data_IF_918930768967
#
_entry.id   IF_918930768967
#
_cell.length_a   1.000
_cell.length_b   1.000
_cell.length_c   1.000
_cell.angle_alpha   90.00
_cell.angle_beta   90.00
_cell.angle_gamma   90.00
#
_symmetry.space_group_name_H-M   'P 1'
#
loop_
_entity.id
_entity.type
_entity.pdbx_description
1 polymer ?
#
# COMPACT_ATOMS: atom_id res chain seq x y z
N UNK A 1 -11.91 8.23 6.42
CA UNK A 1 -12.08 7.00 5.74
C UNK A 1 -12.14 6.52 7.43
N UNK A 2 -12.57 5.18 7.18
CA UNK A 2 -12.20 4.02 8.79
C UNK A 2 -11.55 2.99 8.32
N UNK A 3 -10.32 2.41 9.11
CA UNK A 3 -10.04 1.38 9.15
C UNK A 3 -10.76 0.19 8.97
N UNK A 4 -10.50 -1.43 8.22
CA UNK A 4 -11.42 -1.79 7.92
C UNK A 4 -10.43 -3.32 8.92
N UNK A 5 -10.60 -3.57 9.64
CA UNK A 5 -9.79 -5.06 10.26
C UNK A 5 -10.84 -6.46 9.30
N UNK A 6 -9.64 -6.60 8.69
CA UNK A 6 -9.94 -7.93 7.80
C UNK A 6 -9.22 -8.79 8.02
N UNK A 7 -9.50 -9.94 8.58
CA UNK A 7 -8.97 -11.43 9.19
C UNK A 7 -7.98 -11.62 8.20
N UNK A 8 -7.97 -11.64 7.01
CA UNK A 8 -7.15 -12.12 6.13
C UNK A 8 -5.96 -11.23 6.68
N UNK A 9 -5.76 -9.94 6.21
CA UNK A 9 -4.66 -8.82 6.41
C UNK A 9 -4.34 -9.06 8.05
N UNK A 10 -5.18 -8.94 8.62
CA UNK A 10 -4.50 -9.35 10.55
C UNK A 10 -3.94 -10.48 10.39
N UNK A 11 -3.91 -11.58 9.95
CA UNK A 11 -3.36 -12.81 9.69
C UNK A 11 -2.08 -12.38 8.65
N UNK A 12 -2.04 -12.24 7.65
CA UNK A 12 -0.84 -11.43 7.30
C UNK A 12 -0.41 -10.83 7.67
N UNK A 13 -0.46 -9.63 8.66
CA UNK A 13 0.37 -8.39 9.10
C UNK A 13 1.05 -9.40 10.09
N UNK A 14 0.86 -10.22 11.15
CA UNK A 14 1.07 -11.01 11.90
C UNK A 14 2.21 -11.92 11.43
N UNK A 15 2.64 -12.29 9.81
CA UNK A 15 3.27 -12.98 9.28
C UNK A 15 4.52 -12.21 9.34
N UNK A 16 3.92 -10.81 8.78
CA UNK A 16 4.67 -10.07 8.44
C UNK A 16 5.87 -9.68 9.38
N UNK A 17 5.13 -9.24 10.81
CA UNK A 17 6.01 -8.68 11.99
C UNK A 17 7.04 -9.62 12.29
N UNK A 18 6.60 -10.86 12.13
CA UNK A 18 8.04 -12.08 12.69
C UNK A 18 8.84 -12.08 11.14
N UNK A 19 8.52 -11.48 9.99
CA UNK A 19 9.87 -11.30 8.99
C UNK A 19 10.46 -9.76 9.32
N UNK A 20 9.77 -8.84 10.10
CA UNK A 20 10.71 -7.53 10.32
C UNK A 20 11.32 -7.73 12.01
N UNK A 21 11.05 -8.33 12.48
CA UNK A 21 11.67 -9.21 13.84
C UNK A 21 13.13 -9.80 13.47
N UNK A 22 12.99 -10.49 11.80
CA UNK A 22 14.38 -11.21 11.51
C UNK A 22 15.08 -9.90 10.96
N UNK A 23 14.55 -9.03 9.95
CA UNK A 23 14.89 -8.29 9.66
C UNK A 23 14.20 -6.80 10.00
N UNK A 24 14.80 -6.15 11.13
CA UNK A 24 14.43 -4.86 11.41
C UNK A 24 14.55 -3.81 10.23
N UNK A 25 15.45 -3.74 9.31
CA UNK A 25 15.31 -2.72 8.19
C UNK A 25 14.13 -3.13 7.28
N UNK A 26 13.51 -4.05 7.43
CA UNK A 26 12.40 -4.27 6.33
C UNK A 26 11.13 -4.00 7.03
N UNK A 27 10.14 -3.40 6.14
CA UNK A 27 9.04 -2.84 6.79
C UNK A 27 7.85 -2.98 5.48
N UNK A 28 6.95 -3.95 6.28
CA UNK A 28 5.50 -4.48 4.91
C UNK A 28 4.46 -4.52 5.82
N UNK A 29 3.57 -4.05 5.36
CA UNK A 29 2.43 -4.10 5.84
C UNK A 29 0.98 -3.28 4.54
N UNK A 30 -0.20 -4.11 4.99
CA UNK A 30 -1.67 -4.44 4.27
C UNK A 30 -2.50 -3.51 4.93
N UNK A 31 -3.23 -2.49 4.84
CA UNK A 31 -3.88 -1.95 5.19
C UNK A 31 -5.32 -1.40 4.24
N UNK A 32 -6.67 -2.07 4.94
CA UNK A 32 -7.70 -2.12 4.42
C UNK A 32 -8.98 -0.66 5.04
N UNK A 33 -9.46 0.51 4.41
CA UNK A 33 -9.77 1.25 4.87
C UNK A 33 -11.19 1.72 3.71
N UNK A 34 -12.09 2.02 4.84
CA UNK A 34 -13.73 2.27 4.09
C UNK A 34 -13.75 3.66 3.28
N UNK A 35 -14.39 3.73 1.95
CA UNK A 35 -14.47 4.97 1.98
C UNK A 35 -15.64 5.79 2.11
N UNK A 36 -15.53 6.10 3.13
CA UNK A 36 -16.66 6.54 4.17
C UNK A 36 -16.25 8.32 4.57
N UNK A 37 -16.49 9.25 4.35
CA UNK A 37 -15.80 10.44 4.51
C UNK A 37 -16.66 10.99 5.72
N UNK A 38 -15.85 11.10 6.56
CA UNK A 38 -15.76 11.98 7.49
C UNK A 38 -16.15 13.27 7.21
N UNK A 39 -16.92 13.67 8.64
CA UNK A 39 -17.57 15.16 8.81
C UNK A 39 -16.22 15.69 8.27
N UNK A 40 -14.95 15.97 9.17
CA UNK A 40 -13.41 16.90 8.31
C UNK A 40 -13.36 16.75 7.09
N UNK A 41 -13.48 15.20 6.37
CA UNK A 41 -13.41 15.28 5.02
C UNK A 41 -14.06 15.61 4.09
N UNK A 42 -15.43 16.20 4.45
CA UNK A 42 -16.79 16.56 3.60
C UNK A 42 -16.06 18.27 3.24
N UNK A 43 -15.13 18.71 3.95
CA UNK A 43 -14.70 20.37 3.97
C UNK A 43 -13.37 20.03 2.65
N UNK A 44 -12.50 18.97 2.39
CA UNK A 44 -11.70 19.01 1.55
C UNK A 44 -12.41 18.71 -0.02
N UNK A 45 -11.97 19.83 -0.97
CA UNK A 45 -12.81 19.78 -2.40
C UNK A 45 -11.80 18.51 -3.32
N UNK A 46 -11.13 17.85 -2.75
CA UNK A 46 -10.22 17.15 -3.49
C UNK A 46 -11.16 16.03 -4.04
N UNK A 47 -10.87 15.82 -5.56
CA UNK A 47 -11.76 15.26 -6.53
C UNK A 47 -11.60 13.45 -5.98
N UNK A 48 -12.54 12.53 -6.32
CA UNK A 48 -12.50 11.16 -6.30
C UNK A 48 -11.64 10.18 -7.21
N UNK A 49 -10.65 9.45 -7.31
CA UNK A 49 -10.68 8.65 -5.92
C UNK A 49 -9.13 9.04 -5.04
N UNK A 50 -8.71 10.74 -5.89
CA UNK A 50 -7.47 11.18 -5.04
C UNK A 50 -7.80 11.90 -3.81
N UNK A 51 -8.76 12.07 -3.46
CA UNK A 51 -9.06 12.33 -1.78
C UNK A 51 -8.93 11.47 -1.08
N UNK A 52 -9.33 9.35 -1.68
CA UNK A 52 -9.33 8.60 -0.47
C UNK A 52 -7.80 7.83 -0.48
N UNK A 53 -7.30 8.31 -1.55
CA UNK A 53 -5.71 7.88 -1.60
C UNK A 53 -5.06 8.43 -0.57
N UNK A 54 -4.83 10.21 -0.40
CA UNK A 54 -4.09 10.71 0.00
C UNK A 54 -4.91 10.57 1.94
N UNK A 55 -6.45 10.36 1.98
CA UNK A 55 -6.67 9.97 3.31
C UNK A 55 -6.10 8.61 3.72
N UNK A 56 -5.93 7.64 3.00
CA UNK A 56 -5.54 6.27 3.10
C UNK A 56 -4.05 6.55 3.60
N UNK A 57 -3.04 7.38 3.21
CA UNK A 57 -1.42 7.57 3.53
C UNK A 57 -1.70 8.54 4.79
N UNK A 58 -2.62 10.00 4.82
CA UNK A 58 -2.15 10.23 6.12
C UNK A 58 -3.02 9.51 7.40
N UNK A 59 -3.39 8.32 7.18
CA UNK A 59 -4.08 7.45 8.56
C UNK A 59 -3.01 6.50 8.52
N UNK A 60 -1.71 6.33 7.82
CA UNK A 60 -1.16 5.38 7.31
C UNK A 60 0.17 6.36 8.53
N UNK A 61 0.83 7.12 7.79
CA UNK A 61 2.04 8.39 8.31
C UNK A 61 1.09 9.40 8.86
N UNK A 62 0.74 9.76 10.14
CA UNK A 62 0.20 10.56 10.67
C UNK A 62 1.08 11.60 10.93
N UNK A 63 2.68 11.21 10.66
CA UNK A 63 3.52 12.24 11.54
C UNK A 63 3.72 13.10 9.63
N UNK A 64 3.61 12.75 8.72
CA UNK A 64 4.12 13.27 7.86
C UNK A 64 2.53 14.28 7.00
N UNK A 65 2.50 15.40 6.64
CA UNK A 65 2.03 15.97 5.92
C UNK A 65 1.40 16.08 4.43
N UNK A 66 0.54 15.39 4.15
CA UNK A 66 0.41 15.12 2.93
C UNK A 66 -0.35 16.34 2.00
N UNK A 67 -0.23 17.32 2.27
CA UNK A 67 -1.07 18.61 2.24
C UNK A 67 -0.62 19.16 0.86
N UNK A 68 -1.03 19.32 -0.47
CA UNK A 68 -0.43 19.43 -1.67
C UNK A 68 -0.30 18.24 -2.24
N UNK A 69 -0.22 17.31 -1.67
CA UNK A 69 0.48 15.75 -2.78
C UNK A 69 -0.91 16.10 -4.00
N UNK A 70 -0.42 16.02 -5.01
CA UNK A 70 -1.45 15.67 -6.06
C UNK A 70 -1.55 14.46 -6.80
N UNK A 71 -2.57 14.31 -8.37
CA UNK A 71 -2.08 13.39 -9.08
C UNK A 71 -0.48 13.28 -9.81
N UNK A 72 0.15 14.36 -9.64
CA UNK A 72 1.13 14.46 -10.12
C UNK A 72 2.41 13.15 -9.63
N UNK A 73 2.17 13.00 -7.76
CA UNK A 73 3.13 11.88 -7.30
C UNK A 73 2.04 10.41 -7.13
N UNK A 74 1.33 10.36 -7.90
CA UNK A 74 0.64 8.96 -7.98
C UNK A 74 0.78 8.44 -9.46
N UNK A 75 1.10 7.50 -10.15
CA UNK A 75 0.91 6.62 -11.26
C UNK A 75 0.16 5.41 -11.07
N UNK A 76 -0.71 5.40 -12.50
CA UNK A 76 -1.63 4.60 -12.50
C UNK A 76 -0.74 2.94 -12.98
N UNK A 77 -1.32 2.38 -12.34
CA UNK A 77 -0.66 0.63 -12.51
C UNK A 77 -1.52 -0.68 -13.23
N UNK A 78 -1.09 -1.64 -13.97
CA UNK A 78 -2.02 -3.03 -13.90
C UNK A 78 -1.04 -3.75 -12.81
N UNK A 79 -2.15 -4.35 -12.55
CA UNK A 79 -1.92 -5.60 -11.53
C UNK A 79 -0.25 -6.17 -12.00
N UNK A 80 -0.41 -6.68 -13.33
CA UNK A 80 0.95 -7.01 -13.41
C UNK A 80 2.18 -6.30 -13.33
N UNK A 81 2.17 -4.81 -13.80
CA UNK A 81 3.09 -4.01 -13.17
C UNK A 81 3.28 -4.52 -11.62
N UNK A 82 2.39 -4.01 -10.98
CA UNK A 82 2.58 -4.45 -9.42
C UNK A 82 3.43 -5.44 -9.25
N UNK A 83 2.97 -6.60 -9.83
CA UNK A 83 3.42 -8.01 -9.26
C UNK A 83 5.02 -7.79 -9.89
N UNK A 84 5.23 -7.59 -10.96
CA UNK A 84 6.72 -6.81 -11.47
C UNK A 84 7.57 -6.31 -10.46
N UNK A 85 7.00 -5.04 -10.16
CA UNK A 85 7.98 -4.02 -9.44
C UNK A 85 7.85 -4.75 -7.65
N UNK A 86 7.11 -5.49 -7.68
CA UNK A 86 7.37 -6.27 -5.90
C UNK A 86 8.53 -7.20 -6.11
N UNK A 87 8.43 -8.00 -7.38
CA UNK A 87 9.29 -9.22 -7.45
C UNK A 87 10.88 -8.81 -7.29
N UNK A 88 10.72 -7.26 -8.49
CA UNK A 88 12.21 -6.85 -8.39
C UNK A 88 12.40 -6.12 -6.88
N UNK A 89 11.77 -5.52 -6.59
CA UNK A 89 12.08 -4.80 -4.85
C UNK A 89 12.84 -5.70 -4.13
N UNK A 90 11.75 -7.13 -3.72
CA UNK A 90 11.81 -7.81 -2.72
C UNK A 90 13.09 -8.83 -3.18
N UNK A 91 13.45 -9.19 -5.04
CA UNK A 91 15.07 -9.67 -5.03
C UNK A 91 16.03 -9.02 -4.88
N UNK A 92 15.76 -7.29 -4.43
CA UNK A 92 17.24 -6.83 -4.22
C UNK A 92 17.46 -7.24 -2.85
N UNK A 93 16.50 -7.59 -1.96
CA UNK A 93 16.63 -8.29 -0.91
C UNK A 93 16.68 -9.67 -0.48
N UNK A 94 16.09 -10.16 -0.60
CA UNK A 94 16.06 -11.79 -0.75
C UNK A 94 16.74 -12.46 -2.23
N UNK A 95 17.55 -13.14 -2.36
CA UNK A 95 18.56 -13.95 -3.73
C UNK A 95 17.44 -15.17 -4.11
N UNK A 96 16.99 -15.33 -3.56
CA UNK A 96 16.39 -17.02 -3.72
C UNK A 96 15.32 -16.60 -4.54
N UNK A 97 14.99 -16.47 -6.20
CA UNK A 97 13.83 -16.31 -6.87
C UNK A 97 12.95 -17.02 -6.98
N UNK A 98 12.44 -18.71 -5.87
CA UNK A 98 11.71 -19.18 -5.90
C UNK A 98 10.56 -18.71 -4.75
N UNK A 99 11.62 -18.38 -3.69
CA UNK A 99 10.88 -18.07 -2.33
C UNK A 99 10.22 -16.58 -2.85
N UNK A 100 10.90 -15.42 -3.91
CA UNK A 100 10.06 -13.86 -3.77
C UNK A 100 9.44 -14.52 -5.04
N UNK A 101 8.84 -15.45 -5.49
CA UNK A 101 7.46 -15.97 -6.45
C UNK A 101 6.49 -16.10 -5.65
N UNK A 102 6.65 -17.03 -4.45
CA UNK A 102 5.83 -17.49 -3.72
C UNK A 102 5.27 -16.97 -2.97
N UNK A 103 6.34 -15.69 -2.50
CA UNK A 103 6.03 -14.34 -1.83
C UNK A 103 5.14 -13.62 -2.35
N UNK A 104 5.47 -13.29 -3.46
CA UNK A 104 4.60 -12.33 -4.18
C UNK A 104 3.43 -13.07 -4.59
N UNK A 105 3.23 -14.47 -5.16
CA UNK A 105 2.04 -15.15 -5.16
C UNK A 105 0.86 -14.72 -4.20
N UNK A 106 1.63 -15.21 -3.27
CA UNK A 106 1.20 -15.27 -1.87
C UNK A 106 0.61 -13.34 -1.37
N UNK A 107 0.96 -12.63 -1.54
CA UNK A 107 0.68 -11.41 -1.70
C UNK A 107 -0.47 -10.89 -2.37
N UNK A 108 -0.69 -11.08 -4.08
CA UNK A 108 -1.61 -11.52 -5.38
C UNK A 108 -2.99 -11.74 -4.21
N UNK A 109 -2.58 -13.43 -3.47
CA UNK A 109 -4.00 -13.72 -3.00
C UNK A 109 -4.61 -12.99 -2.02
N UNK A 110 -3.70 -12.53 -1.28
CA UNK A 110 -4.56 -11.43 0.02
C UNK A 110 -5.04 -10.68 -0.73
N UNK A 111 -4.49 -9.93 -1.63
CA UNK A 111 -5.12 -8.72 -1.89
C UNK A 111 -6.47 -8.87 -2.82
N UNK A 112 -6.02 -10.40 -3.65
CA UNK A 112 -7.62 -10.73 -4.04
C UNK A 112 -8.65 -10.82 -3.02
N UNK A 113 -8.35 -11.32 -1.88
CA UNK A 113 -9.61 -11.68 -0.86
C UNK A 113 -9.55 -10.40 0.00
N UNK A 114 -8.79 -9.35 -0.27
CA UNK A 114 -9.02 -8.20 0.41
C UNK A 114 -10.27 -7.17 -0.27
N UNK A 115 -9.95 -7.32 -1.47
CA UNK A 115 -10.67 -6.53 -2.33
C UNK A 115 -10.42 -7.05 -3.79
N UNK A 116 -11.63 -6.68 -4.39
CA UNK A 116 -12.10 -7.13 -6.13
C UNK A 116 -11.12 -6.94 -6.60
N UNK A 117 -10.04 -7.26 -7.12
CA UNK A 117 -9.34 -6.82 -7.90
C UNK A 117 -9.61 -6.45 -9.44
N UNK A 118 -11.10 -6.89 -10.13
CA UNK A 118 -10.97 -7.14 -11.25
C UNK A 118 -12.01 -5.72 -11.44
N UNK A 119 -12.13 -5.35 -10.04
CA UNK A 119 -12.93 -3.73 -10.67
C UNK A 119 -12.24 -2.61 -9.80
N UNK A 120 -10.78 -3.13 -9.26
CA UNK A 120 -9.61 -2.10 -8.94
C UNK A 120 -9.40 -0.90 -9.84
N UNK A 121 -8.59 0.42 -9.12
CA UNK A 121 -8.19 0.81 -9.43
C UNK A 121 -6.99 1.09 -9.19
N UNK A 122 -5.66 0.80 -9.41
CA UNK A 122 -4.51 0.58 -8.87
C UNK A 122 -3.23 1.94 -9.67
N UNK A 123 -3.15 2.21 -7.94
CA UNK A 123 -2.05 3.36 -8.04
C UNK A 123 -0.87 3.07 -7.40
N UNK A 124 0.43 3.33 -7.98
CA UNK A 124 1.76 3.66 -6.96
C UNK A 124 1.66 5.21 -6.45
N UNK A 125 1.80 5.22 -4.77
CA UNK A 125 2.82 6.59 -4.71
C UNK A 125 3.72 6.76 -4.80
N UNK A 126 4.99 7.99 -5.59
CA UNK A 126 5.75 7.98 -6.35
C UNK A 126 6.77 9.30 -5.82
N UNK A 127 6.38 9.52 -4.43
CA UNK A 127 7.00 10.75 -4.20
C UNK A 127 8.19 10.27 -3.13
N UNK A 128 8.83 10.62 -2.76
CA UNK A 128 10.17 9.91 -1.75
C UNK A 128 10.30 10.67 -0.91
N UNK A 129 9.49 11.95 -1.03
CA UNK A 129 9.58 12.99 0.59
C UNK A 129 9.15 11.75 1.53
N UNK A 130 9.51 12.29 2.82
CA UNK A 130 9.02 12.08 4.18
C UNK A 130 9.08 10.34 4.60
N UNK A 131 8.31 9.71 4.50
CA UNK A 131 8.15 8.21 4.88
C UNK A 131 9.14 7.25 4.23
N UNK A 132 9.66 8.01 3.00
CA UNK A 132 10.45 6.76 2.26
C UNK A 132 11.62 7.84 1.65
N UNK A 133 12.39 8.84 2.40
CA UNK A 133 13.19 9.84 1.98
C UNK A 133 14.42 8.89 1.98
N UNK A 134 14.59 8.05 3.25
CA UNK A 134 15.76 7.48 4.14
C UNK A 134 16.06 5.80 3.35
N UNK A 135 15.14 5.08 2.18
CA UNK A 135 14.68 4.01 1.92
C UNK A 135 16.00 3.28 0.60
N UNK A 136 16.19 2.17 0.94
CA UNK A 136 17.13 1.57 -0.20
C UNK A 136 16.05 1.58 -1.57
N UNK A 137 14.72 0.64 -1.39
CA UNK A 137 13.64 0.65 -2.14
C UNK A 137 12.26 1.11 -1.51
N UNK A 138 11.45 1.19 -1.81
CA UNK A 138 9.64 1.34 -1.52
C UNK A 138 8.64 1.15 -2.67
N UNK A 139 7.53 0.70 -2.53
CA UNK A 139 6.57 0.42 -2.89
C UNK A 139 5.38 0.95 -1.80
N UNK A 140 4.44 1.70 -2.45
CA UNK A 140 3.08 2.01 -1.94
C UNK A 140 1.95 2.18 -2.86
N UNK A 141 1.22 0.83 -2.64
CA UNK A 141 0.35 0.55 -3.80
C UNK A 141 -1.15 0.79 -3.07
N UNK A 142 -1.68 1.48 -3.81
CA UNK A 142 -2.95 1.89 -3.22
C UNK A 142 -4.17 1.39 -4.29
N UNK A 143 -5.12 0.35 -4.04
CA UNK A 143 -5.97 -0.27 -4.47
C UNK A 143 -7.37 0.67 -4.74
N UNK A 144 -7.72 1.38 -4.99
CA UNK A 144 -9.26 1.61 -4.99
C UNK A 144 -10.28 0.97 -5.37
N UNK A 145 -11.20 0.03 -4.75
CA UNK A 145 -12.52 -0.56 -5.66
C UNK A 145 -13.75 0.50 -5.03
N UNK A 146 -14.25 1.26 -5.98
CA UNK A 146 -15.47 2.02 -5.78
C UNK A 146 -16.87 1.24 -5.60
N UNK A 147 -16.96 0.12 -6.13
CA UNK A 147 -18.42 -0.59 -6.16
C UNK A 147 -18.11 -1.22 -4.72
N UNK A 148 -17.03 -1.49 -4.03
CA UNK A 148 -16.89 -2.45 -2.56
C UNK A 148 -16.55 -0.95 -1.50
N UNK A 149 -16.66 0.84 -2.18
CA UNK A 149 -16.24 1.53 -1.76
C UNK A 149 -15.01 1.36 -0.38
N UNK A 150 -13.73 1.08 -0.74
CA UNK A 150 -12.76 0.73 -0.42
C UNK A 150 -11.72 0.73 -0.77
N UNK A 151 -10.11 1.08 -0.43
CA UNK A 151 -9.13 1.49 -0.72
C UNK A 151 -8.43 0.26 0.47
N UNK A 152 -7.28 -0.18 0.17
CA UNK A 152 -5.96 -1.56 0.01
C UNK A 152 -5.04 -0.44 -0.30
N UNK A 153 -4.08 -0.71 0.75
CA UNK A 153 -3.68 0.01 1.05
C UNK A 153 -2.17 -1.06 0.96
N UNK A 154 -0.82 -1.47 -0.20
CA UNK A 154 -0.17 -2.38 0.91
C UNK A 154 1.43 -1.27 0.59
N UNK A 155 1.99 -1.04 1.52
CA UNK A 155 3.17 -0.29 1.71
C UNK A 155 4.30 -1.44 1.90
N UNK A 156 5.86 -1.31 1.24
CA UNK A 156 6.60 -1.78 1.70
C UNK A 156 7.74 -0.75 1.44
N UNK A 157 8.97 -0.97 2.49
CA UNK A 157 10.20 -0.24 2.14
C UNK A 157 11.15 -1.27 3.14
N UNK A 158 12.21 -0.93 2.37
CA UNK A 158 14.17 -1.14 2.96
C UNK A 158 14.66 0.01 3.33
N UNK A 159 14.59 0.60 4.73
CA UNK A 159 15.25 1.43 5.02
C UNK A 159 16.93 1.20 4.72
N UNK A 160 17.60 2.26 4.32
CA UNK A 160 18.99 2.68 4.87
C UNK A 160 19.44 2.28 5.97
N UNK A 161 20.60 1.47 6.41
CA UNK A 161 21.32 1.73 8.19
C UNK A 161 22.08 2.35 8.46
#
# INVERSE_FOLDING_TARGET
MRYLELGCISKTNKLFQKLQDLNPLLNIEIEAYSCKSSRRQRGRFVEKPLGYLLSALELRFPDYDFCGESWGSFRRKTLAEVLNEMTYSISTTHKNSDDVKEFVGFLEVILHRSVSLGGCEIFSYENRMGPFEDCLWYFSFLFFNKKQRRVVMLNAFMSRS
#
